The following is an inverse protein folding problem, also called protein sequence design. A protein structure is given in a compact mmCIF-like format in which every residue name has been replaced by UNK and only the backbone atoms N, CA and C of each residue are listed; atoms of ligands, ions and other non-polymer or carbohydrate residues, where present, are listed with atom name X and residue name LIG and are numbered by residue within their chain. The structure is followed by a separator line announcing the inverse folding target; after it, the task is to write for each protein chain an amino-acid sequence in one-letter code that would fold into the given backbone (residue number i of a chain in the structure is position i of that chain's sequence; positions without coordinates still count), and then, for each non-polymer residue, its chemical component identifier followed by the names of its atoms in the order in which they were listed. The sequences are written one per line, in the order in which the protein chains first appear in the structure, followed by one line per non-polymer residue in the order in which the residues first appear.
data_IF_896055678111
#
_entry.id   IF_896055678111
#
_cell.length_a   1.000
_cell.length_b   1.000
_cell.length_c   1.000
_cell.angle_alpha   90.00
_cell.angle_beta   90.00
_cell.angle_gamma   90.00
#
_symmetry.space_group_name_H-M   'P 1'
#
loop_
_entity.id
_entity.type
_entity.pdbx_description
1 polymer ?
#
# COMPACT_ATOMS: atom_id res chain seq x y z
N UNK A 1 4.81 13.97 -0.86
CA UNK A 1 4.41 13.89 0.45
C UNK A 1 3.01 14.28 -0.11
N UNK A 2 2.72 16.01 0.02
CA UNK A 2 1.12 16.62 0.12
C UNK A 2 0.23 16.65 -0.97
N UNK A 3 1.32 15.57 -2.00
CA UNK A 3 0.25 14.78 -3.03
C UNK A 3 -0.26 13.36 -2.84
N UNK A 4 0.30 13.08 -1.72
CA UNK A 4 0.23 11.60 -1.32
C UNK A 4 -0.99 11.56 -0.31
N UNK A 5 -1.05 12.74 0.20
CA UNK A 5 -2.20 12.69 1.14
C UNK A 5 -3.21 13.20 0.72
N UNK A 6 -3.26 14.18 -0.02
CA UNK A 6 -4.56 14.56 -1.25
C UNK A 6 -4.99 13.54 -1.60
N UNK A 7 -4.33 12.64 -2.48
CA UNK A 7 -5.14 11.17 -3.25
C UNK A 7 -5.53 10.46 -2.19
N UNK A 8 -5.22 10.43 -1.00
CA UNK A 8 -6.16 9.60 -0.17
C UNK A 8 -7.31 10.16 0.53
N UNK A 9 -7.05 11.22 0.57
CA UNK A 9 -8.18 12.12 0.90
C UNK A 9 -9.59 12.19 -0.49
N UNK A 10 -9.13 12.40 -1.23
CA UNK A 10 -9.77 12.27 -2.35
C UNK A 10 -10.75 11.51 -3.05
N UNK A 11 -9.65 10.01 -2.84
CA UNK A 11 -9.99 8.63 -3.60
C UNK A 11 -10.97 8.02 -2.48
N UNK A 12 -10.77 8.30 -0.81
CA UNK A 12 -11.88 7.99 0.10
C UNK A 12 -13.16 8.31 -0.18
N UNK A 13 -13.31 9.65 -0.78
CA UNK A 13 -14.57 10.66 -1.03
C UNK A 13 -15.41 10.04 -2.41
N UNK A 14 -14.48 9.25 -3.18
CA UNK A 14 -14.80 9.12 -4.39
C UNK A 14 -15.70 7.94 -4.69
N UNK A 15 -17.28 7.66 -4.94
CA UNK A 15 -17.73 6.33 -5.04
C UNK A 15 -17.00 5.65 -6.75
N UNK A 16 -16.84 6.48 -7.52
CA UNK A 16 -16.75 5.88 -8.85
C UNK A 16 -15.35 5.22 -8.96
N UNK A 17 -14.05 5.10 -8.35
CA UNK A 17 -13.53 4.26 -7.84
C UNK A 17 -13.09 3.22 -7.59
N UNK A 18 -12.27 2.41 -8.38
CA UNK A 18 -12.32 0.69 -7.39
C UNK A 18 -11.34 1.01 -6.19
N UNK A 19 -11.62 0.78 -5.05
CA UNK A 19 -11.81 0.78 -3.67
C UNK A 19 -9.92 0.55 -3.91
N UNK A 20 -9.39 -0.15 -4.27
CA UNK A 20 -7.95 -0.71 -4.39
C UNK A 20 -7.02 0.15 -4.56
N UNK A 21 -7.79 1.44 -6.29
CA UNK A 21 -6.95 2.01 -6.67
C UNK A 21 -6.11 3.29 -6.11
N UNK A 22 -4.94 2.68 -5.71
CA UNK A 22 -4.06 4.58 -5.13
C UNK A 22 -2.94 4.34 -5.59
N UNK A 23 -2.37 6.06 -6.13
CA UNK A 23 -1.45 6.29 -6.41
C UNK A 23 -0.42 6.25 -5.19
N UNK A 24 -0.93 5.62 -4.02
CA UNK A 24 0.38 5.92 -2.57
C UNK A 24 1.32 4.47 -2.77
N UNK A 25 1.12 3.48 -3.73
CA UNK A 25 1.89 2.48 -4.05
C UNK A 25 3.39 3.10 -4.96
N UNK A 26 2.46 3.58 -6.10
CA UNK A 26 3.38 4.35 -7.00
C UNK A 26 4.41 5.69 -6.60
N UNK A 27 3.75 6.28 -5.59
CA UNK A 27 4.39 7.39 -4.99
C UNK A 27 5.58 6.71 -3.76
N UNK A 28 5.25 5.64 -3.09
CA UNK A 28 6.35 4.78 -2.08
C UNK A 28 7.40 4.08 -2.81
N UNK A 29 6.99 3.78 -4.40
CA UNK A 29 8.15 3.21 -5.02
C UNK A 29 8.97 4.63 -5.78
N UNK A 30 8.20 5.66 -6.13
CA UNK A 30 9.37 6.48 -6.34
C UNK A 30 10.15 7.43 -5.18
N UNK A 31 9.86 7.43 -3.77
CA UNK A 31 10.48 7.61 -3.24
C UNK A 31 11.45 6.33 -2.55
N UNK A 32 11.42 5.38 -2.79
CA UNK A 32 12.27 4.74 -2.82
C UNK A 32 13.75 4.83 -3.93
N UNK A 33 13.12 5.36 -5.06
CA UNK A 33 14.04 5.79 -6.20
C UNK A 33 14.88 7.06 -6.22
N UNK A 34 13.79 8.02 -5.61
CA UNK A 34 14.45 9.49 -5.38
C UNK A 34 14.67 10.21 -4.43
N UNK A 35 14.33 9.10 -3.00
CA UNK A 35 15.15 10.05 -1.89
C UNK A 35 15.88 9.01 -1.30
N UNK A 36 17.41 9.93 -1.26
CA UNK A 36 18.17 8.64 -0.61
C UNK A 36 18.14 8.90 0.76
N UNK A 37 19.09 8.03 1.50
CA UNK A 37 19.11 8.07 3.00
C UNK A 37 17.72 7.78 3.70
N UNK A 38 18.23 7.95 5.12
CA UNK A 38 16.52 7.37 5.67
C UNK A 38 14.91 8.19 5.45
N UNK A 39 15.57 9.12 4.78
CA UNK A 39 14.12 10.36 4.65
C UNK A 39 13.36 9.33 3.84
N UNK A 40 13.88 8.35 2.78
CA UNK A 40 13.26 7.89 1.23
C UNK A 40 12.23 6.64 2.35
N UNK A 41 12.05 6.35 3.32
CA UNK A 41 11.67 5.35 4.35
C UNK A 41 10.48 6.58 5.18
N UNK A 42 11.09 7.43 6.01
CA UNK A 42 10.70 7.97 6.98
C UNK A 42 9.23 9.12 6.78
N UNK A 43 10.12 9.44 5.09
CA UNK A 43 8.79 10.47 4.84
C UNK A 43 7.90 9.88 4.29
N UNK A 44 8.00 9.05 3.09
CA UNK A 44 6.28 8.13 3.14
C UNK A 44 5.53 7.47 4.11
N UNK A 45 6.29 7.02 5.15
CA UNK A 45 5.82 5.90 6.31
C UNK A 45 5.16 6.97 7.21
N UNK A 46 5.97 7.90 7.34
CA UNK A 46 4.91 9.20 8.58
C UNK A 46 3.89 9.57 7.66
N UNK A 47 4.02 9.97 6.16
CA UNK A 47 2.45 10.84 5.91
C UNK A 47 1.59 9.53 5.88
N UNK A 48 1.52 8.41 5.67
CA UNK A 48 0.82 7.39 5.99
C UNK A 48 0.22 7.00 6.88
N UNK A 49 1.15 7.19 8.11
CA UNK A 49 0.84 7.30 9.31
C UNK A 49 -0.30 8.00 9.72
N UNK A 50 0.30 9.35 9.77
CA UNK A 50 -0.62 10.61 9.66
C UNK A 50 -1.71 10.57 8.91
N UNK A 51 -1.97 10.46 7.78
CA UNK A 51 -3.18 10.11 6.96
C UNK A 51 -3.73 8.77 7.05
N UNK A 52 -3.52 7.77 8.15
CA UNK A 52 -4.64 6.67 8.62
C UNK A 52 -4.85 7.27 10.13
N UNK A 53 -4.06 7.51 10.61
CA UNK A 53 -4.58 8.09 12.19
C UNK A 53 -5.72 9.39 11.75
N UNK A 54 -5.55 10.38 10.68
CA UNK A 54 -6.79 11.09 10.24
C UNK A 54 -8.08 10.47 10.13
N UNK A 55 -8.34 9.42 8.91
CA UNK A 55 -9.01 8.60 8.50
C UNK A 55 -9.57 8.42 9.59
N UNK A 56 -9.27 6.94 10.16
CA UNK A 56 -9.74 6.38 11.05
C UNK A 56 -10.64 7.40 12.25
N UNK A 57 -10.08 8.31 13.01
CA UNK A 57 -10.16 9.06 13.92
C UNK A 57 -11.58 9.92 12.84
N UNK A 58 -11.49 10.98 12.11
CA UNK A 58 -12.26 12.03 11.78
C UNK A 58 -13.59 11.58 10.75
N UNK A 59 -13.05 10.28 9.98
CA UNK A 59 -13.77 9.51 9.15
C UNK A 59 -14.32 8.63 9.05
N UNK A 60 -13.84 7.46 9.99
CA UNK A 60 -14.36 6.06 9.73
C UNK A 60 -14.78 5.86 11.55
N UNK A 61 -14.93 7.31 12.51
CA UNK A 61 -14.66 6.35 13.73
C UNK A 61 -14.26 5.93 14.36
N UNK A 62 -13.09 5.13 13.79
CA UNK A 62 -12.61 4.20 14.40
C UNK A 62 -11.31 4.51 15.29
N UNK A 63 -10.57 3.04 15.73
CA UNK A 63 -9.88 2.94 17.17
C UNK A 63 -8.23 3.47 15.84
N UNK A 64 -7.32 4.59 16.11
CA UNK A 64 -6.42 5.47 15.48
C UNK A 64 -5.35 4.04 15.28
N UNK A 65 -5.25 3.27 15.83
CA UNK A 65 -4.05 2.08 15.15
C UNK A 65 -5.37 0.76 14.77
N UNK A 66 -4.97 -0.24 14.12
CA UNK A 66 -5.62 -1.18 13.92
C UNK A 66 -3.97 -2.42 13.46
N UNK A 67 -4.52 -3.39 13.65
CA UNK A 67 -3.56 -4.43 13.65
C UNK A 67 -3.41 -4.92 11.83
N UNK A 68 -4.11 -4.82 11.01
CA UNK A 68 -3.92 -4.69 9.58
C UNK A 68 -3.00 -3.44 9.17
N UNK A 69 -2.64 -2.41 9.96
CA UNK A 69 -2.03 -1.43 9.37
C UNK A 69 -0.63 -1.71 9.50
N UNK A 70 -0.50 -2.70 10.73
CA UNK A 70 1.16 -3.39 10.84
C UNK A 70 1.40 -4.06 9.33
N UNK A 71 0.93 -5.17 8.68
CA UNK A 71 0.89 -5.49 7.43
C UNK A 71 1.09 -4.36 6.29
N UNK A 72 0.73 -3.43 6.55
CA UNK A 72 -0.07 -2.26 5.68
C UNK A 72 1.36 -1.51 5.53
N UNK A 73 2.49 -1.32 6.02
CA UNK A 73 3.18 -0.84 6.81
C UNK A 73 4.29 -1.62 6.29
N UNK A 74 4.46 -2.87 6.52
CA UNK A 74 5.23 -3.71 5.97
C UNK A 74 5.43 -3.67 4.50
N UNK A 75 4.60 -3.83 4.20
CA UNK A 75 4.00 -3.91 2.21
C UNK A 75 4.33 -2.45 1.83
N UNK A 76 4.46 -1.74 2.22
CA UNK A 76 4.96 -0.06 1.96
C UNK A 76 6.43 0.21 2.20
N UNK A 77 7.43 -0.54 3.07
CA UNK A 77 8.32 -0.61 3.27
C UNK A 77 9.04 -1.42 2.02
N UNK A 78 8.52 -2.51 2.20
CA UNK A 78 9.16 -3.40 1.24
C UNK A 78 8.86 -2.85 -0.75
N UNK A 79 7.93 -1.90 -0.85
CA UNK A 79 8.15 -1.20 -1.93
C UNK A 79 9.07 -0.36 -1.68
N UNK A 80 9.20 0.62 -0.99
CA UNK A 80 10.16 1.74 -1.08
C UNK A 80 11.87 0.90 -1.01
N UNK A 81 11.87 -0.22 -0.16
CA UNK A 81 13.47 -0.78 -0.59
C UNK A 81 13.62 -1.59 -1.73
N UNK A 82 12.09 -2.18 -2.35
CA UNK A 82 12.47 -2.77 -3.99
C UNK A 82 12.85 -1.43 -4.54
N UNK A 83 12.46 0.02 -4.64
CA UNK A 83 12.34 1.03 -5.29
C UNK A 83 13.78 1.72 -5.38
N UNK A 84 14.69 1.03 -3.91
CA UNK A 84 16.02 1.76 -3.90
C UNK A 84 16.95 0.79 -4.36
N UNK A 85 16.32 -0.22 -5.15
CA UNK A 85 17.16 -0.70 -5.99
C UNK A 85 17.15 -0.21 -7.84
N UNK A 86 16.76 0.51 -7.60
CA UNK A 86 16.80 1.42 -8.81
C UNK A 86 17.05 2.59 -8.80
N UNK A 87 18.05 3.09 -9.80
CA UNK A 87 18.31 4.48 -10.03
C UNK A 87 17.63 5.05 -10.82
N UNK A 88 17.49 7.06 -10.44
CA UNK A 88 16.69 7.60 -10.51
C UNK A 88 16.68 7.87 -12.56
N UNK A 89 18.13 7.43 -12.69
CA UNK A 89 18.44 7.49 -14.43
C UNK A 89 18.04 5.99 -15.17
N UNK A 90 17.73 5.45 -14.34
CA UNK A 90 16.98 4.14 -15.13
C UNK A 90 16.06 4.32 -15.99
N UNK A 91 16.08 3.56 -17.04
CA UNK A 91 14.93 4.01 -18.30
C UNK A 91 13.31 3.95 -17.51
N UNK A 92 12.53 4.89 -18.20
CA UNK A 92 11.04 5.00 -17.57
C UNK A 92 10.53 3.26 -17.53
N UNK A 93 10.70 2.66 -18.54
CA UNK A 93 10.18 1.22 -18.77
C UNK A 93 10.77 0.78 -17.57
N UNK A 94 11.91 0.67 -17.20
CA UNK A 94 12.37 -0.22 -15.97
C UNK A 94 11.46 0.32 -14.81
N UNK A 95 11.51 1.35 -14.40
CA UNK A 95 11.04 2.09 -13.36
C UNK A 95 9.64 1.54 -13.36
N UNK A 96 8.73 1.75 -14.56
CA UNK A 96 7.00 1.33 -14.58
C UNK A 96 7.28 0.04 -14.47
N UNK A 97 8.06 -1.27 -14.73
CA UNK A 97 8.38 -2.64 -14.42
C UNK A 97 8.29 -3.00 -12.85
N UNK A 98 9.24 -2.21 -12.18
CA UNK A 98 9.86 -2.17 -11.09
C UNK A 98 8.38 -1.65 -10.09
N UNK A 99 7.60 -0.42 -10.41
CA UNK A 99 6.81 -0.03 -9.91
C UNK A 99 5.28 -0.95 -10.02
N UNK A 100 5.02 -1.69 -11.56
CA UNK A 100 4.15 -2.60 -11.20
C UNK A 100 4.38 -4.14 -10.83
N UNK A 101 5.36 -4.20 -10.53
CA UNK A 101 5.74 -5.58 -9.50
C UNK A 101 5.98 -5.35 -8.49
N UNK A 102 6.09 -4.24 -7.84
CA UNK A 102 6.07 -3.39 -6.47
C UNK A 102 4.37 -3.54 -5.75
N UNK A 103 3.91 -2.96 -6.65
CA UNK A 103 2.28 -2.96 -6.73
C UNK A 103 2.12 -4.70 -5.93
N UNK A 104 1.95 -5.68 -7.69
CA UNK A 104 1.63 -7.02 -7.44
C UNK A 104 2.24 -7.84 -6.23
N UNK A 105 2.98 -7.40 -6.00
CA UNK A 105 4.03 -8.06 -4.48
C UNK A 105 2.83 -7.49 -3.02
N UNK A 106 2.92 -5.81 -2.89
CA UNK A 106 1.89 -5.31 -2.05
C UNK A 106 0.73 -6.56 -2.08
N UNK A 107 0.20 -6.60 -2.81
CA UNK A 107 -1.15 -7.44 -3.28
C UNK A 107 -1.12 -8.05 -2.91
N UNK A 108 -0.10 -9.42 -3.29
CA UNK A 108 -0.31 -10.52 -2.94
C UNK A 108 -0.12 -10.48 -0.90
N UNK A 109 0.69 -9.75 -0.58
CA UNK A 109 1.16 -10.00 0.78
C UNK A 109 0.17 -9.38 1.35
N UNK A 110 -0.60 -8.26 1.20
CA UNK A 110 -1.64 -7.96 1.75
C UNK A 110 -3.11 -9.01 2.11
N UNK A 111 -3.30 -9.26 0.40
CA UNK A 111 -4.78 -10.17 0.74
C UNK A 111 -4.25 -11.61 1.35
N UNK A 112 -3.13 -12.20 1.15
CA UNK A 112 -2.84 -13.16 2.20
C UNK A 112 -2.85 -13.02 3.41
N UNK A 113 -2.34 -11.74 4.10
CA UNK A 113 -2.16 -11.42 5.62
C UNK A 113 -4.00 -11.26 6.36
N UNK A 114 -4.47 -10.57 5.21
CA UNK A 114 -6.26 -10.30 5.56
C UNK A 114 -6.52 -12.00 5.08
N UNK A 115 -6.35 -12.70 4.57
CA UNK A 115 -6.92 -14.71 4.32
C UNK A 115 -6.57 -14.89 5.77
N UNK A 116 -5.08 -14.78 6.02
CA UNK A 116 -4.68 -15.54 7.20
C UNK A 116 -5.49 -14.66 8.78
N UNK A 117 -5.44 -13.25 8.47
CA UNK A 117 -6.28 -12.90 9.96
C UNK A 117 -7.49 -13.24 10.26
N UNK A 118 -8.25 -12.90 8.85
CA UNK A 118 -9.75 -12.90 8.69
C UNK A 118 -10.53 -14.37 8.72
N UNK A 119 -11.06 -14.56 9.71
CA UNK A 119 -11.82 -15.76 10.12
C UNK A 119 -13.10 -16.14 9.04
N UNK A 120 -13.55 -15.50 8.53
CA UNK A 120 -14.14 -15.58 7.47
C UNK A 120 -13.92 -16.66 6.17
N UNK A 121 -12.78 -16.94 6.37
CA UNK A 121 -12.07 -17.82 5.25
C UNK A 121 -11.21 -19.19 5.68
N UNK A 122 -12.40 -19.55 6.58
CA UNK A 122 -12.18 -20.70 7.72
C UNK A 122 -12.67 -21.80 7.13
N UNK A 123 -12.12 -23.43 6.67
CA UNK A 123 -11.50 -23.25 6.96
C UNK A 123 -9.75 -22.84 6.06
N UNK A 124 -8.77 -22.88 6.81
CA UNK A 124 -7.40 -22.25 5.68
C UNK A 124 -7.19 -23.39 4.57
N UNK A 125 -7.30 -22.97 3.43
CA UNK A 125 -7.53 -24.08 1.97
C UNK A 125 -6.64 -23.09 1.17
N UNK A 126 -6.16 -23.77 0.08
CA UNK A 126 -5.89 -23.08 -1.44
C UNK A 126 -6.77 -22.56 -1.96
N UNK A 127 -7.98 -22.87 -1.89
CA UNK A 127 -9.59 -22.23 -2.54
C UNK A 127 -10.02 -20.94 -1.69
N UNK A 128 -9.68 -21.01 -0.36
CA UNK A 128 -9.81 -19.31 0.01
C UNK A 128 -9.08 -18.65 0.50
N UNK A 129 -7.98 -19.05 0.12
CA UNK A 129 -6.88 -18.09 -0.27
C UNK A 129 -6.88 -17.46 -1.70
N UNK A 130 -7.25 -18.38 -2.96
CA UNK A 130 -7.51 -17.96 -4.31
C UNK A 130 -8.77 -17.23 -4.33
N UNK A 131 -9.94 -17.37 -3.02
CA UNK A 131 -11.37 -16.54 -3.06
C UNK A 131 -10.67 -15.28 -2.37
N UNK A 132 -10.29 -15.36 -1.72
CA UNK A 132 -9.34 -14.15 -0.88
C UNK A 132 -8.45 -13.13 -2.10
N UNK A 133 -8.21 -13.53 -2.60
CA UNK A 133 -7.21 -12.85 -3.86
C UNK A 133 -8.14 -12.33 -4.55
N UNK A 134 -9.02 -12.97 -5.38
CA UNK A 134 -9.96 -12.92 -6.70
C UNK A 134 -11.03 -11.82 -5.82
N UNK A 135 -11.48 -11.76 -4.37
CA UNK A 135 -11.90 -10.50 -3.56
C UNK A 135 -11.58 -9.41 -3.78
N UNK A 136 -9.99 -9.73 -3.31
CA UNK A 136 -9.32 -8.26 -3.34
C UNK A 136 -8.97 -7.71 -4.28
N UNK A 137 -9.44 -8.43 -5.83
CA UNK A 137 -9.19 -7.36 -7.14
C UNK A 137 -9.95 -6.19 -6.97
N UNK A 138 -10.54 -5.19 -7.85
CA UNK A 138 -10.57 -4.19 -7.98
C UNK A 138 -12.09 -4.67 -9.12
#
# INVERSE_FOLDING_TARGET
MVALALTRFVFSSADWMPRNFSAVYALAFCAGVYLRGPMGCWLPLGTLLVTDIVLNVFFYGSAPFQMFMITNYAGFALIIWLGRQFQAQDKFLTLLGGGIFGAILFYLISNTAAWLMNPLYAPKSLATWIQALSTGLP
#
